data_IF_524223428962
#
_entry.id   IF_524223428962
#
_cell.length_a   1.000
_cell.length_b   1.000
_cell.length_c   1.000
_cell.angle_alpha   90.00
_cell.angle_beta   90.00
_cell.angle_gamma   90.00
#
_symmetry.space_group_name_H-M   'P 1'
#
loop_
_entity.id
_entity.type
_entity.pdbx_description
1 polymer ?
#
# COMPACT_ATOMS: atom_id res chain seq x y z
N UNK A 1 1.68 -2.87 10.87
CA UNK A 1 1.37 -1.84 10.23
C UNK A 1 2.70 -0.73 10.98
N UNK A 2 3.24 -0.37 12.30
CA UNK A 2 4.26 0.67 12.50
C UNK A 2 5.98 -0.11 11.56
N UNK A 3 5.87 -1.12 11.74
CA UNK A 3 6.93 -1.90 10.86
C UNK A 3 6.96 -1.42 9.54
N UNK A 4 6.07 -1.53 8.39
CA UNK A 4 6.44 -0.98 7.37
C UNK A 4 6.60 0.00 6.81
N UNK A 5 5.50 1.15 7.73
CA UNK A 5 5.90 2.49 7.92
C UNK A 5 7.01 2.98 8.40
N UNK A 6 7.66 2.29 9.18
CA UNK A 6 9.13 2.37 9.47
C UNK A 6 10.33 2.30 8.59
N UNK A 7 9.61 1.03 8.02
CA UNK A 7 10.48 0.75 6.63
C UNK A 7 11.03 1.44 5.68
N UNK A 8 9.43 2.43 5.13
CA UNK A 8 9.58 3.35 4.13
C UNK A 8 9.92 4.46 4.61
N UNK A 9 10.08 4.87 5.92
CA UNK A 9 10.80 6.15 6.23
C UNK A 9 12.16 6.22 6.25
N UNK A 10 12.65 4.96 6.51
CA UNK A 10 14.27 4.69 7.00
C UNK A 10 14.41 3.94 5.47
N UNK A 11 14.09 3.75 4.58
CA UNK A 11 13.99 3.31 3.36
C UNK A 11 14.36 4.49 2.49
N UNK A 12 13.51 5.47 2.67
CA UNK A 12 13.24 6.76 1.27
C UNK A 12 14.59 7.06 0.98
N UNK A 13 15.46 7.78 1.83
CA UNK A 13 16.77 8.25 0.99
C UNK A 13 17.51 7.29 0.37
N UNK A 14 17.31 5.72 0.52
CA UNK A 14 17.75 5.03 -0.26
C UNK A 14 17.11 4.23 -1.26
N UNK A 15 15.99 4.56 -1.82
CA UNK A 15 14.88 4.28 -2.91
C UNK A 15 15.86 4.67 -4.38
N UNK A 16 16.26 5.82 -4.35
CA UNK A 16 17.15 5.97 -5.86
C UNK A 16 18.90 5.79 -5.36
N UNK A 17 19.16 5.86 -4.02
CA UNK A 17 21.20 5.70 -3.94
C UNK A 17 20.87 4.24 -2.95
N UNK A 18 20.60 3.10 -3.31
CA UNK A 18 20.59 1.36 -3.21
C UNK A 18 22.05 1.44 -2.57
N UNK A 19 21.92 1.02 -1.46
CA UNK A 19 22.96 0.30 -0.40
C UNK A 19 22.78 -1.06 -0.28
N UNK A 20 24.04 -1.79 0.06
CA UNK A 20 23.91 -3.33 -0.19
C UNK A 20 24.49 -3.45 1.16
N UNK A 21 24.29 -2.94 2.65
CA UNK A 21 25.09 -2.85 3.97
C UNK A 21 23.55 -2.98 5.11
N UNK A 22 24.21 -3.79 5.92
CA UNK A 22 22.84 -3.78 7.04
C UNK A 22 23.50 -3.03 7.76
N UNK A 23 24.79 -1.69 7.69
CA UNK A 23 25.45 -0.81 8.70
C UNK A 23 25.11 0.27 8.57
N UNK A 24 23.99 0.88 8.63
CA UNK A 24 23.40 2.24 8.19
C UNK A 24 22.86 2.88 9.50
N UNK A 25 22.98 3.95 9.65
CA UNK A 25 21.88 4.92 10.18
C UNK A 25 20.69 5.03 10.81
N UNK A 26 19.86 4.11 11.78
CA UNK A 26 18.61 4.01 11.44
C UNK A 26 17.35 6.01 11.40
N UNK A 27 18.20 6.62 12.44
CA UNK A 27 17.91 8.22 12.59
C UNK A 27 18.56 9.02 11.92
N UNK A 28 17.92 9.85 10.98
CA UNK A 28 18.52 10.74 10.52
C UNK A 28 17.45 12.13 10.26
N UNK A 29 17.87 12.80 9.89
CA UNK A 29 17.12 14.20 10.00
C UNK A 29 16.42 14.44 8.15
N UNK A 30 17.20 13.67 7.43
CA UNK A 30 16.50 13.94 6.08
C UNK A 30 15.73 12.36 5.46
N UNK A 31 14.81 11.60 6.50
CA UNK A 31 14.28 10.65 6.54
C UNK A 31 12.69 11.62 6.05
N UNK A 32 12.21 10.92 5.48
CA UNK A 32 10.70 10.66 4.93
C UNK A 32 9.75 10.26 4.99
N UNK A 33 8.56 10.51 4.67
CA UNK A 33 7.46 9.53 4.10
C UNK A 33 7.31 9.49 2.64
N UNK A 34 6.72 7.93 2.19
CA UNK A 34 6.35 8.34 0.82
C UNK A 34 5.15 7.37 0.32
N UNK A 35 4.75 7.10 -1.13
CA UNK A 35 3.50 6.97 -1.03
C UNK A 35 3.31 5.23 -0.15
N UNK A 36 4.10 4.66 0.54
CA UNK A 36 3.56 3.62 0.83
C UNK A 36 3.11 3.82 2.52
N UNK A 37 3.71 4.72 2.91
CA UNK A 37 2.94 5.24 4.31
C UNK A 37 2.10 5.88 4.22
N UNK A 38 1.61 6.99 3.18
CA UNK A 38 0.16 7.38 2.66
C UNK A 38 -0.46 6.12 2.46
N UNK A 39 -0.50 5.07 2.11
CA UNK A 39 -1.42 4.19 1.60
C UNK A 39 -1.64 2.93 2.23
N UNK A 40 -0.83 2.92 2.86
CA UNK A 40 -0.60 2.20 4.66
C UNK A 40 -1.50 2.73 5.45
N UNK A 41 -2.14 3.58 5.50
CA UNK A 41 -2.55 4.82 6.47
C UNK A 41 -3.65 5.01 5.69
N UNK A 42 -4.60 4.87 4.12
CA UNK A 42 -5.44 4.71 3.49
C UNK A 42 -6.31 3.25 3.85
N UNK A 43 -5.17 2.64 3.51
CA UNK A 43 -6.12 0.89 4.30
C UNK A 43 -6.15 0.53 5.05
N UNK A 44 -5.65 1.24 6.38
CA UNK A 44 -6.01 1.08 7.92
C UNK A 44 -7.46 1.85 8.08
N UNK A 45 -7.46 3.09 8.01
CA UNK A 45 -8.68 3.72 7.51
C UNK A 45 -9.97 2.92 6.81
N UNK A 46 -9.47 2.90 5.68
CA UNK A 46 -11.00 1.50 5.30
C UNK A 46 -11.07 0.55 5.90
N UNK A 47 -10.00 -0.43 6.40
CA UNK A 47 -10.33 -1.82 7.16
C UNK A 47 -11.29 -1.30 8.52
N UNK A 48 -10.87 0.23 8.79
CA UNK A 48 -11.56 0.49 10.53
C UNK A 48 -13.58 0.88 10.08
N UNK A 49 -13.85 1.52 8.52
CA UNK A 49 -14.68 1.85 8.32
C UNK A 49 -15.51 1.04 7.51
N UNK A 50 -15.14 -0.65 7.39
CA UNK A 50 -15.81 -1.67 7.34
C UNK A 50 -15.15 -2.56 6.34
N UNK A 51 -14.26 -2.18 5.49
CA UNK A 51 -13.39 -2.75 5.09
C UNK A 51 -14.15 -3.06 3.37
N UNK A 52 -14.90 -2.44 2.91
CA UNK A 52 -15.54 -2.72 1.47
C UNK A 52 -15.25 -1.88 0.40
N UNK A 53 -15.30 -2.21 -0.71
CA UNK A 53 -14.72 -1.76 -2.20
C UNK A 53 -14.30 -0.14 -1.90
N UNK A 54 -15.69 0.41 -1.51
CA UNK A 54 -15.84 1.50 -1.25
C UNK A 54 -14.69 2.02 -0.76
N UNK A 55 -15.09 1.61 0.51
CA UNK A 55 -14.19 2.30 1.78
C UNK A 55 -12.84 2.15 1.18
N UNK A 56 -12.25 1.40 0.68
CA UNK A 56 -10.64 1.24 0.24
C UNK A 56 -10.41 2.63 -0.91
N UNK A 57 -11.35 2.64 -1.85
CA UNK A 57 -11.43 3.73 -2.93
C UNK A 57 -11.54 5.29 -2.08
N UNK A 58 -12.20 5.59 -1.30
CA UNK A 58 -12.83 6.51 -0.76
C UNK A 58 -11.33 6.67 -0.01
N UNK A 59 -10.91 6.25 0.97
CA UNK A 59 -9.65 6.24 1.52
C UNK A 59 -8.65 6.44 1.01
N UNK A 60 -8.15 5.65 -0.80
CA UNK A 60 -7.25 5.87 -0.75
C UNK A 60 -6.89 7.77 -1.53
N UNK A 61 -8.27 7.73 -2.31
CA UNK A 61 -8.58 9.04 -2.85
C UNK A 61 -8.15 10.21 -1.85
N UNK A 62 -8.81 10.46 -0.71
CA UNK A 62 -8.81 10.85 0.25
C UNK A 62 -7.02 10.97 0.51
N UNK A 63 -6.38 10.42 1.02
CA UNK A 63 -5.31 10.01 1.27
C UNK A 63 -4.57 10.78 0.57
N UNK A 64 -4.77 10.14 -0.69
CA UNK A 64 -3.70 10.77 -2.16
C UNK A 64 -3.66 12.53 -2.41
N UNK A 65 -4.68 12.38 -2.38
CA UNK A 65 -4.92 13.93 -2.02
C UNK A 65 -4.67 15.09 -1.45
N UNK A 66 -4.66 14.61 -0.01
CA UNK A 66 -3.94 15.16 1.19
C UNK A 66 -2.37 15.45 1.28
N UNK A 67 -1.75 14.28 0.43
CA UNK A 67 -0.14 14.17 0.15
C UNK A 67 0.22 14.26 -1.11
N UNK A 68 -0.20 14.69 -2.01
CA UNK A 68 0.05 15.19 -3.29
C UNK A 68 1.43 14.51 -3.84
N UNK A 69 2.59 15.01 -3.01
CA UNK A 69 3.57 14.86 -3.18
C UNK A 69 4.67 13.59 -2.65
N UNK A 70 3.83 12.76 -2.43
CA UNK A 70 3.98 11.65 -1.83
C UNK A 70 4.87 9.97 -2.84
N UNK A 71 5.12 10.53 -3.56
CA UNK A 71 5.87 9.99 -4.87
C UNK A 71 4.69 8.61 -5.74
N UNK A 72 3.50 8.92 -6.24
CA UNK A 72 2.96 8.22 -6.45
C UNK A 72 2.86 8.08 -7.79
N UNK A 73 3.07 6.74 -8.32
CA UNK A 73 3.56 6.30 -9.76
C UNK A 73 2.35 7.59 -10.80
N UNK A 74 2.56 7.51 -12.18
CA UNK A 74 1.53 8.66 -12.56
C UNK A 74 0.26 8.08 -12.93
N UNK A 75 -0.20 6.95 -13.22
CA UNK A 75 -1.26 6.64 -13.45
C UNK A 75 -2.11 6.22 -12.14
N UNK A 76 -1.60 6.12 -10.65
CA UNK A 76 -2.31 5.97 -9.67
C UNK A 76 -2.41 7.48 -9.57
N UNK A 77 -1.73 8.68 -9.54
CA UNK A 77 -1.97 10.13 -9.13
C UNK A 77 -3.34 10.41 -10.60
N UNK A 78 -3.28 9.87 -11.17
CA UNK A 78 -4.00 10.61 -12.61
C UNK A 78 -5.62 9.77 -11.66
N UNK A 79 -5.60 8.52 -11.74
CA UNK A 79 -6.60 8.11 -10.83
C UNK A 79 -7.29 8.57 -9.52
N UNK A 80 -6.35 9.08 -8.43
CA UNK A 80 -6.81 9.28 -7.69
C UNK A 80 -7.52 11.27 -7.79
N UNK A 81 -7.11 11.59 -8.65
CA UNK A 81 -7.54 13.08 -8.99
C UNK A 81 -8.66 12.78 -9.99
N UNK A 82 -8.83 11.42 -10.48
CA UNK A 82 -10.33 11.51 -11.77
C UNK A 82 -11.41 11.08 -10.38
N UNK A 83 -13.13 11.05 -11.35
CA UNK A 83 -13.58 10.82 -10.82
C UNK A 83 -14.24 9.42 -10.71
N UNK A 84 -13.41 8.71 -11.28
CA UNK A 84 -13.11 7.43 -11.92
C UNK A 84 -13.18 6.02 -10.43
N UNK A 85 -14.20 5.56 -10.12
CA UNK A 85 -14.10 4.45 -9.45
C UNK A 85 -13.32 2.77 -9.58
N UNK A 86 -13.16 3.04 -10.98
CA UNK A 86 -13.02 1.21 -11.33
C UNK A 86 -11.41 0.71 -10.96
N UNK A 87 -11.33 -0.46 -11.38
CA UNK A 87 -9.80 -0.80 -11.33
C UNK A 87 -8.89 -0.15 -12.91
N UNK A 88 -7.79 -0.22 -12.51
CA UNK A 88 -6.96 0.34 -13.38
C UNK A 88 -5.54 -0.47 -14.02
N UNK A 89 -5.32 -1.47 -14.80
CA UNK A 89 -3.86 -2.14 -14.91
C UNK A 89 -3.06 -1.21 -14.43
N UNK A 90 -2.62 -1.58 -13.89
CA UNK A 90 -1.54 -1.07 -13.10
C UNK A 90 -0.11 -2.30 -13.08
N UNK A 91 1.20 -1.75 -13.72
CA UNK A 91 2.14 -2.24 -13.83
C UNK A 91 3.16 -1.84 -12.32
N UNK A 92 2.26 -1.50 -11.52
CA UNK A 92 3.37 -0.85 -10.70
C UNK A 92 3.22 -2.22 -9.34
N UNK A 93 3.97 -2.22 -8.43
CA UNK A 93 4.04 -3.42 -7.08
C UNK A 93 3.00 -2.64 -5.56
N UNK A 94 2.76 -1.61 -5.68
CA UNK A 94 2.04 -0.67 -4.94
C UNK A 94 0.69 -1.25 -4.18
N UNK A 95 0.11 -2.49 -4.94
CA UNK A 95 -0.57 -3.27 -3.92
C UNK A 95 -0.37 -4.36 -2.73
N UNK A 96 1.03 -4.87 -3.32
CA UNK A 96 1.75 -5.81 -2.26
C UNK A 96 1.89 -4.97 -0.85
N UNK A 97 2.86 -3.67 -1.10
CA UNK A 97 3.17 -2.67 -0.27
C UNK A 97 2.10 -2.69 0.98
N UNK A 98 0.96 -2.69 0.52
CA UNK A 98 -0.24 -1.76 1.58
C UNK A 98 -1.13 -3.04 1.74
N UNK A 99 -0.43 -4.39 1.72
CA UNK A 99 -1.12 -5.29 2.38
C UNK A 99 -0.68 -6.05 3.66
N UNK A 100 0.62 -5.07 3.88
CA UNK A 100 0.93 -5.54 5.50
C UNK A 100 -0.06 -5.26 6.42
N UNK A 101 -1.46 -4.55 6.81
CA UNK A 101 -2.77 -4.66 7.13
C UNK A 101 -3.13 -5.65 6.95
N UNK A 102 -3.73 -6.35 5.91
CA UNK A 102 -4.33 -7.50 5.42
C UNK A 102 -3.87 -8.36 6.03
N UNK A 103 -2.15 -8.93 6.25
CA UNK A 103 -1.58 -9.73 7.11
C UNK A 103 -1.46 -9.71 8.17
N UNK A 104 -2.12 -9.20 9.21
CA UNK A 104 -2.39 -8.90 10.35
C UNK A 104 -3.62 -9.73 10.59
N UNK A 105 -3.52 -11.26 10.73
CA UNK A 105 -4.18 -12.45 11.02
C UNK A 105 -5.49 -12.04 11.61
N UNK A 106 -5.75 -11.66 12.95
CA UNK A 106 -6.60 -11.24 13.67
C UNK A 106 -7.22 -9.68 13.10
N UNK A 107 -7.02 -9.48 12.41
CA UNK A 107 -8.27 -7.94 11.86
C UNK A 107 -9.01 -8.43 10.66
N UNK A 108 -8.08 -8.95 9.55
CA UNK A 108 -9.05 -9.37 8.77
C UNK A 108 -8.57 -10.98 8.42
N UNK A 109 -9.78 -11.46 8.62
CA UNK A 109 -9.38 -12.90 7.93
C UNK A 109 -9.47 -13.52 6.25
N UNK A 110 -8.33 -12.51 6.34
CA UNK A 110 -8.03 -12.82 4.90
C UNK A 110 -6.72 -13.50 4.71
N UNK A 111 -6.32 -14.28 3.94
CA UNK A 111 -4.69 -15.04 3.20
C UNK A 111 -4.72 -14.28 1.68
N UNK A 112 -3.54 -13.44 1.86
CA UNK A 112 -3.04 -12.73 0.40
C UNK A 112 -1.62 -13.61 -0.13
N UNK A 113 -2.03 -14.61 -1.45
CA UNK A 113 -1.36 -15.22 -2.40
C UNK A 113 -0.64 -14.34 -3.09
N UNK A 114 0.83 -14.42 -3.28
CA UNK A 114 1.45 -13.25 -4.18
C UNK A 114 1.61 -14.51 -5.35
N UNK A 115 0.87 -14.15 -6.70
CA UNK A 115 0.92 -15.25 -7.88
C UNK A 115 2.20 -14.74 -8.90
N UNK A 116 2.60 -13.50 -8.63
CA UNK A 116 3.74 -13.11 -9.29
C UNK A 116 3.88 -11.45 -9.06
N UNK A 117 5.10 -10.63 -9.52
CA UNK A 117 5.33 -9.21 -9.48
C UNK A 117 4.10 -8.01 -9.35
N UNK A 118 2.96 -8.79 -10.27
CA UNK A 118 1.66 -7.63 -10.87
C UNK A 118 0.58 -8.52 -9.96
N UNK A 119 0.80 -9.80 -9.25
CA UNK A 119 -1.13 -10.28 -9.25
C UNK A 119 -1.11 -10.34 -7.93
N UNK A 120 -1.86 -10.88 -7.31
CA UNK A 120 -2.30 -11.97 -5.96
C UNK A 120 -3.85 -12.18 -5.82
N UNK A 121 -3.65 -13.33 -5.32
CA UNK A 121 -4.52 -14.05 -4.61
C UNK A 121 -5.58 -13.61 -3.21
N UNK A 122 -6.57 -12.66 -3.24
CA UNK A 122 -7.11 -12.60 -1.69
C UNK A 122 -7.93 -13.79 -1.52
N UNK A 123 -7.61 -14.50 -0.39
CA UNK A 123 -8.15 -15.51 0.24
C UNK A 123 -8.98 -15.24 1.84
N UNK A 124 -10.47 -16.09 2.03
CA UNK A 124 -10.94 -15.72 3.32
C UNK A 124 -10.12 -16.97 3.98
N UNK A 125 -10.65 -17.01 5.35
CA UNK A 125 -9.95 -17.42 5.93
C UNK A 125 -10.47 -19.58 5.64
N UNK A 126 -11.05 -19.71 5.21
CA UNK A 126 -11.32 -21.10 4.94
C UNK A 126 -10.66 -21.54 3.35
N UNK A 127 -9.95 -20.46 2.84
CA UNK A 127 -8.81 -20.46 1.75
C UNK A 127 -10.07 -20.43 0.13
N UNK A 128 -11.14 -19.72 0.47
CA UNK A 128 -11.57 -19.25 -0.51
C UNK A 128 -11.04 -18.70 -0.90
N UNK A 129 -11.19 -17.96 -2.51
CA UNK A 129 -11.07 -16.86 -3.50
C UNK A 129 -12.17 -15.95 -3.23
N UNK A 130 -11.76 -14.74 -2.77
CA UNK A 130 -12.88 -13.75 -2.80
C UNK A 130 -12.53 -12.80 -4.12
N UNK A 131 -10.96 -12.31 -4.14
CA UNK A 131 -10.88 -11.98 -4.96
C UNK A 131 -9.41 -11.90 -5.54
N UNK A 132 -9.02 -11.74 -6.90
CA UNK A 132 -7.82 -11.86 -8.01
C UNK A 132 -7.84 -10.67 -8.21
N UNK A 133 -6.45 -10.04 -7.74
CA UNK A 133 -5.74 -8.90 -8.14
C UNK A 133 -4.76 -9.11 -8.91
N UNK A 134 -5.49 -8.67 -10.52
CA UNK A 134 -4.54 -8.64 -11.65
C UNK A 134 -3.39 -6.98 -11.61
#
# INVERSE_FOLDING_TARGET
MLGAIIGDIVGSVYEWNNIKTKDFPIFREDYFFTDDTVMTCAVAEAIMNGGQKDDFIDAMKKYGKMYPDAGYAARFSSWINSDNRDPYNSFGNGSVMRVSLCAAEELVNVHIIPLNDYSCLVLDRLGNIIEKID
#
